data_IF_354249180233
#
_entry.id   IF_354249180233
#
_cell.length_a   1.000
_cell.length_b   1.000
_cell.length_c   1.000
_cell.angle_alpha   90.00
_cell.angle_beta   90.00
_cell.angle_gamma   90.00
#
_symmetry.space_group_name_H-M   'P 1'
#
loop_
_entity.id
_entity.type
_entity.pdbx_description
1 polymer ?
#
# COMPACT_ATOMS: atom_id res chain seq x y z
N UNK A 1 30.31 16.94 29.28
CA UNK A 1 29.84 18.01 28.76
C UNK A 1 29.16 17.72 27.71
N UNK A 2 27.98 17.62 27.21
CA UNK A 2 26.85 17.03 25.60
C UNK A 2 27.99 17.68 24.85
N UNK A 3 28.62 17.09 23.49
CA UNK A 3 29.08 17.90 22.23
C UNK A 3 27.80 18.29 21.97
N UNK A 4 28.26 20.36 21.56
CA UNK A 4 27.36 20.76 21.06
C UNK A 4 26.74 20.46 19.42
N UNK A 5 25.64 20.68 19.53
CA UNK A 5 25.07 19.98 18.09
C UNK A 5 25.30 20.51 17.05
N UNK A 6 25.86 20.13 16.04
CA UNK A 6 26.41 20.15 14.66
C UNK A 6 25.24 21.44 14.32
N UNK A 7 25.47 22.86 13.74
CA UNK A 7 24.90 23.53 13.25
C UNK A 7 24.12 23.03 11.64
N UNK A 8 22.98 23.18 11.87
CA UNK A 8 21.99 22.55 11.07
C UNK A 8 23.19 23.15 9.21
N UNK A 9 22.99 22.13 8.44
CA UNK A 9 23.44 22.17 7.34
C UNK A 9 22.50 22.69 6.18
N UNK A 10 22.98 24.32 5.46
CA UNK A 10 22.19 24.74 5.10
C UNK A 10 21.25 24.26 4.09
N UNK A 11 19.99 24.23 3.49
CA UNK A 11 19.50 23.49 2.24
C UNK A 11 20.37 23.60 1.11
N UNK A 12 20.37 23.01 0.09
CA UNK A 12 20.69 23.07 -1.26
C UNK A 12 19.73 24.28 -2.32
N UNK A 13 20.66 24.85 -2.94
CA UNK A 13 19.91 25.98 -4.22
C UNK A 13 18.98 25.26 -4.87
N UNK A 14 19.19 23.78 -5.05
CA UNK A 14 18.40 23.10 -5.94
C UNK A 14 18.05 21.83 -5.44
N UNK A 15 17.15 20.97 -6.44
CA UNK A 15 16.73 19.78 -5.73
C UNK A 15 16.51 18.63 -6.83
N UNK A 16 15.89 17.48 -6.92
CA UNK A 16 15.09 15.96 -7.56
C UNK A 16 14.15 16.15 -7.63
N UNK A 17 13.52 16.13 -8.12
CA UNK A 17 11.73 15.36 -8.06
C UNK A 17 11.93 14.59 -9.67
N UNK A 18 10.72 13.65 -9.31
CA UNK A 18 10.56 12.56 -10.72
C UNK A 18 9.28 12.98 -11.13
N UNK A 19 9.29 13.37 -12.34
CA UNK A 19 7.95 14.02 -13.38
C UNK A 19 7.39 12.80 -13.93
N UNK A 20 6.09 12.36 -14.16
CA UNK A 20 5.58 12.08 -15.59
C UNK A 20 5.66 12.65 -16.75
N UNK A 21 6.21 11.98 -17.63
CA UNK A 21 6.84 12.61 -19.28
C UNK A 21 5.54 12.55 -19.69
N UNK A 22 4.93 10.99 -19.75
CA UNK A 22 3.69 10.65 -20.71
C UNK A 22 2.85 9.47 -20.01
N UNK A 23 1.69 9.07 -20.49
CA UNK A 23 1.07 8.36 -19.83
C UNK A 23 1.39 6.85 -21.17
N UNK A 24 1.05 5.34 -20.55
CA UNK A 24 1.25 4.73 -21.29
C UNK A 24 0.48 4.39 -22.23
N UNK A 25 0.61 4.20 -23.90
CA UNK A 25 -0.38 4.16 -24.66
C UNK A 25 -0.61 2.85 -24.66
N UNK A 26 -0.19 1.80 -24.31
CA UNK A 26 -0.42 0.49 -24.42
C UNK A 26 -0.60 -0.33 -23.43
N UNK A 27 -0.91 0.89 -22.01
CA UNK A 27 -1.35 -0.05 -20.83
C UNK A 27 -0.13 -0.92 -20.02
N UNK A 28 1.32 -0.63 -20.72
CA UNK A 28 2.56 -1.25 -20.21
C UNK A 28 3.35 0.36 -19.16
N UNK A 29 3.55 0.25 -18.42
CA UNK A 29 4.14 1.57 -17.74
C UNK A 29 5.88 0.44 -17.90
N UNK A 30 6.79 1.68 -18.14
CA UNK A 30 7.97 1.55 -18.47
C UNK A 30 9.25 3.09 -17.71
N UNK A 31 10.16 2.97 -17.04
CA UNK A 31 11.02 4.00 -16.82
C UNK A 31 10.84 5.19 -17.57
N UNK A 32 11.09 4.94 -18.79
CA UNK A 32 10.96 5.86 -19.80
C UNK A 32 9.88 6.87 -19.96
N UNK A 33 8.85 6.32 -19.42
CA UNK A 33 7.35 7.55 -18.70
C UNK A 33 8.08 8.25 -17.67
N UNK A 34 9.20 8.09 -17.21
CA UNK A 34 9.16 9.50 -16.08
C UNK A 34 10.63 10.06 -16.41
N UNK A 35 10.84 11.48 -16.39
CA UNK A 35 11.93 12.13 -15.72
C UNK A 35 12.68 12.55 -14.36
N UNK A 36 13.64 12.42 -14.10
CA UNK A 36 14.26 12.86 -12.86
C UNK A 36 14.72 14.35 -13.29
N UNK A 37 14.16 15.49 -12.79
CA UNK A 37 14.64 16.69 -13.18
C UNK A 37 15.44 17.47 -11.99
N UNK A 38 16.15 18.22 -12.23
CA UNK A 38 16.21 18.97 -10.95
C UNK A 38 15.61 20.72 -11.08
N UNK A 39 15.48 21.54 -10.24
CA UNK A 39 14.75 22.24 -9.97
C UNK A 39 14.86 22.83 -8.58
N UNK A 40 14.75 24.13 -9.12
CA UNK A 40 15.18 25.23 -7.81
C UNK A 40 14.48 24.86 -6.23
N UNK A 41 15.24 24.88 -5.34
CA UNK A 41 15.06 24.53 -3.78
C UNK A 41 13.38 25.71 -3.64
N UNK A 42 12.25 24.38 -3.22
CA UNK A 42 10.76 25.38 -3.24
C UNK A 42 10.87 26.41 -1.97
N UNK A 43 10.23 27.38 -2.49
CA UNK A 43 10.52 28.41 -0.76
C UNK A 43 9.52 28.19 -0.21
N UNK A 44 8.88 27.91 0.92
CA UNK A 44 7.53 27.88 2.04
C UNK A 44 7.15 29.40 1.98
N UNK A 45 5.59 29.60 1.95
CA UNK A 45 4.58 30.60 2.13
C UNK A 45 3.84 30.20 3.15
N UNK A 46 3.74 30.99 4.03
CA UNK A 46 2.80 30.96 5.36
C UNK A 46 2.25 29.83 5.26
N UNK A 47 1.57 29.24 6.63
CA UNK A 47 1.14 27.72 6.52
C UNK A 47 1.91 26.96 6.12
N UNK A 48 3.07 26.99 5.73
CA UNK A 48 4.22 26.10 5.49
C UNK A 48 4.71 25.47 5.18
N UNK A 49 5.08 24.20 5.75
CA UNK A 49 6.96 23.78 5.52
C UNK A 49 7.61 23.50 5.20
N UNK A 50 8.99 23.82 5.04
CA UNK A 50 9.74 23.06 3.77
C UNK A 50 10.30 21.91 4.89
N UNK A 51 10.06 20.34 3.79
CA UNK A 51 10.23 19.09 4.50
C UNK A 51 11.67 18.55 3.59
N UNK A 52 12.47 18.01 3.88
CA UNK A 52 13.32 17.04 3.28
C UNK A 52 12.67 15.68 3.35
N UNK A 53 12.76 15.05 2.19
CA UNK A 53 12.25 13.64 2.44
C UNK A 53 13.22 13.19 2.77
N UNK A 54 12.87 12.05 3.44
CA UNK A 54 13.88 10.73 3.89
C UNK A 54 13.62 9.30 3.16
N UNK A 55 12.14 9.41 3.08
CA UNK A 55 11.65 7.69 2.60
C UNK A 55 10.30 8.33 2.34
N UNK A 56 10.19 7.41 1.32
CA UNK A 56 8.92 7.58 0.36
C UNK A 56 8.53 5.86 0.06
N UNK A 57 7.03 5.91 -0.19
CA UNK A 57 6.14 4.92 -0.41
C UNK A 57 6.34 5.07 -2.04
N UNK A 58 6.28 3.48 -2.55
CA UNK A 58 5.88 3.21 -3.70
C UNK A 58 5.06 2.35 -3.73
N UNK A 59 3.47 2.73 -4.47
CA UNK A 59 2.60 1.79 -4.68
C UNK A 59 1.55 1.62 -5.78
N UNK A 60 1.09 0.42 -5.90
CA UNK A 60 0.34 0.19 -7.17
C UNK A 60 -0.24 0.95 -7.45
N UNK A 61 -1.29 2.24 -6.32
CA UNK A 61 -2.10 3.08 -6.53
C UNK A 61 -1.54 3.97 -7.60
N UNK A 62 0.03 4.23 -7.60
CA UNK A 62 0.87 5.43 -8.49
C UNK A 62 0.91 4.97 -9.78
N UNK A 63 0.31 3.87 -10.46
CA UNK A 63 0.17 3.67 -11.74
C UNK A 63 -0.83 4.72 -12.36
N UNK A 64 0.12 5.51 -13.44
CA UNK A 64 -0.83 6.11 -14.20
C UNK A 64 -2.23 5.65 -15.19
N UNK A 65 -3.14 5.93 -14.72
CA UNK A 65 -4.31 5.51 -15.37
C UNK A 65 -5.07 5.47 -16.81
N UNK A 66 -4.69 4.93 -18.09
CA UNK A 66 -5.42 5.46 -18.97
C UNK A 66 -6.52 6.62 -19.37
N UNK A 67 -6.23 6.95 -20.81
CA UNK A 67 -7.64 8.27 -20.88
C UNK A 67 -8.90 7.73 -20.15
N UNK A 68 -9.19 8.57 -19.28
CA UNK A 68 -10.69 8.64 -18.41
C UNK A 68 -10.60 8.90 -16.98
N UNK A 69 -9.03 8.45 -16.38
CA UNK A 69 -8.76 9.08 -15.57
C UNK A 69 -9.56 8.65 -14.34
N UNK A 70 -9.64 9.17 -13.10
CA UNK A 70 -10.57 8.74 -11.66
C UNK A 70 -12.25 8.92 -11.99
N UNK A 71 -12.35 10.17 -12.64
CA UNK A 71 -13.96 10.68 -13.25
C UNK A 71 -14.50 9.24 -13.88
N UNK A 72 -14.22 8.02 -14.60
CA UNK A 72 -14.32 7.05 -15.17
C UNK A 72 -14.66 5.56 -14.47
N UNK A 73 -13.97 6.20 -13.17
CA UNK A 73 -14.56 5.63 -12.31
C UNK A 73 -15.40 5.69 -11.04
N UNK A 74 -16.07 7.24 -10.97
CA UNK A 74 -16.78 7.62 -9.86
C UNK A 74 -16.21 8.07 -9.29
N UNK A 75 -14.60 8.63 -8.73
CA UNK A 75 -13.81 9.00 -8.18
C UNK A 75 -13.96 10.25 -7.92
N UNK A 76 -14.01 10.92 -7.07
CA UNK A 76 -13.95 12.54 -6.53
C UNK A 76 -12.47 12.99 -6.89
N UNK A 77 -12.35 13.98 -7.86
CA UNK A 77 -11.40 14.26 -8.41
C UNK A 77 -10.33 13.90 -9.26
N UNK A 78 -9.46 14.39 -10.22
CA UNK A 78 -7.98 14.08 -10.56
C UNK A 78 -7.21 13.83 -9.24
N UNK A 79 -6.99 12.62 -10.07
CA UNK A 79 -5.53 12.07 -8.86
C UNK A 79 -4.06 12.94 -9.82
N UNK A 80 -3.78 13.61 -8.81
CA UNK A 80 -2.64 14.50 -9.42
C UNK A 80 -1.37 13.94 -10.03
N UNK A 81 -1.25 12.64 -10.17
CA UNK A 81 -0.08 11.74 -10.70
C UNK A 81 -0.11 11.75 -11.54
N UNK A 82 -1.13 11.43 -12.10
CA UNK A 82 -1.89 11.36 -13.17
C UNK A 82 -1.75 12.05 -15.43
N UNK A 83 -0.84 13.07 -14.67
CA UNK A 83 -0.90 13.82 -15.65
C UNK A 83 0.31 14.49 -16.16
N UNK A 84 0.47 14.34 -17.32
CA UNK A 84 1.97 14.53 -17.89
C UNK A 84 2.45 16.02 -17.08
N UNK A 85 3.85 16.24 -17.25
CA UNK A 85 4.82 17.00 -16.44
C UNK A 85 4.52 17.44 -14.49
N UNK A 86 3.32 16.69 -14.14
CA UNK A 86 3.39 16.78 -12.87
C UNK A 86 4.36 15.53 -12.19
N UNK A 87 4.44 15.93 -10.94
CA UNK A 87 5.28 14.96 -9.81
C UNK A 87 3.81 14.16 -9.20
N UNK A 88 4.55 12.84 -9.42
CA UNK A 88 3.36 12.09 -8.54
C UNK A 88 3.55 12.18 -7.04
N UNK A 89 2.17 11.86 -6.48
CA UNK A 89 2.28 12.06 -5.19
C UNK A 89 1.74 10.83 -5.15
N UNK A 90 2.68 10.92 -3.19
CA UNK A 90 2.79 9.45 -2.49
C UNK A 90 3.21 9.30 -1.24
N UNK A 91 3.19 8.47 -0.16
CA UNK A 91 3.18 9.00 1.04
C UNK A 91 5.01 8.87 1.54
N UNK A 92 5.32 10.06 2.11
CA UNK A 92 6.38 9.90 2.47
C UNK A 92 6.78 10.75 4.02
N UNK A 93 8.11 10.38 4.58
CA UNK A 93 8.46 10.28 5.43
C UNK A 93 9.45 11.24 5.20
N UNK A 94 9.60 12.80 5.85
CA UNK A 94 10.50 13.99 5.68
C UNK A 94 10.67 14.57 7.20
N UNK A 95 11.91 15.41 7.28
CA UNK A 95 12.80 16.19 8.31
C UNK A 95 12.34 17.61 8.26
N UNK A 96 11.22 18.04 9.07
CA UNK A 96 10.88 20.03 8.82
C UNK A 96 12.55 20.45 8.72
N UNK A 97 12.49 20.98 7.58
CA UNK A 97 13.91 22.00 7.86
C UNK A 97 13.40 23.40 8.08
N UNK A 98 12.59 24.12 7.38
CA UNK A 98 12.07 25.20 7.94
C UNK A 98 10.97 25.67 8.26
N UNK A 99 9.66 26.21 9.16
CA UNK A 99 8.69 26.54 9.38
C UNK A 99 8.78 28.23 9.30
N UNK A 100 8.51 29.18 8.80
CA UNK A 100 8.90 30.54 8.51
C UNK A 100 7.71 31.36 9.49
N UNK A 101 6.67 30.83 9.71
CA UNK A 101 5.80 31.34 10.64
C UNK A 101 5.51 30.93 11.91
N UNK A 102 6.22 29.86 12.26
CA UNK A 102 5.81 29.20 13.16
C UNK A 102 5.09 27.74 13.65
N UNK A 103 4.60 28.12 12.28
CA UNK A 103 2.97 26.99 12.59
C UNK A 103 3.44 25.67 11.97
N UNK A 104 2.97 24.95 13.03
CA UNK A 104 2.98 23.59 12.42
C UNK A 104 4.32 22.88 13.62
N UNK A 105 4.37 21.70 13.51
CA UNK A 105 5.74 20.54 13.43
C UNK A 105 7.24 21.98 13.72
N UNK A 106 7.95 21.51 14.65
CA UNK A 106 9.44 22.73 14.89
C UNK A 106 10.12 21.77 13.47
N UNK A 107 11.48 22.76 13.18
CA UNK A 107 12.18 21.97 12.36
C UNK A 107 12.59 21.15 13.22
N UNK A 108 13.68 20.23 12.75
CA UNK A 108 14.03 18.43 13.14
C UNK A 108 13.39 17.46 13.29
N UNK A 109 11.98 18.01 13.64
CA UNK A 109 10.51 17.00 13.76
C UNK A 109 10.56 16.20 12.52
N UNK A 110 10.48 14.66 12.45
CA UNK A 110 10.05 14.24 11.51
C UNK A 110 8.46 13.97 11.17
N UNK A 111 8.06 13.81 10.16
CA UNK A 111 6.14 14.07 9.50
C UNK A 111 6.50 12.95 8.34
N UNK A 112 5.08 12.61 8.42
CA UNK A 112 4.76 11.88 8.20
C UNK A 112 3.69 12.95 6.21
N UNK A 113 3.71 12.62 5.35
CA UNK A 113 3.03 13.50 4.24
C UNK A 113 2.67 12.97 2.78
N UNK A 114 2.13 13.25 2.39
CA UNK A 114 1.50 12.83 0.47
C UNK A 114 2.61 13.64 -0.77
N UNK A 115 3.42 14.20 -0.29
CA UNK A 115 4.51 14.87 -1.07
C UNK A 115 5.82 14.00 -1.31
N UNK A 116 5.65 12.53 -1.80
CA UNK A 116 6.74 11.89 -2.12
C UNK A 116 7.17 12.55 -3.30
N UNK A 117 8.10 11.33 -4.27
CA UNK A 117 8.69 11.87 -5.36
C UNK A 117 9.53 13.01 -5.51
N UNK A 118 9.86 13.75 -4.61
CA UNK A 118 10.56 14.69 -5.06
C UNK A 118 11.48 14.49 -3.15
N UNK A 119 12.92 15.24 -3.07
CA UNK A 119 13.82 15.68 -2.27
C UNK A 119 13.81 16.57 -1.41
N UNK A 120 12.85 17.71 -1.80
CA UNK A 120 12.33 18.65 -0.80
C UNK A 120 10.91 18.64 -1.00
N UNK A 121 10.02 18.96 -0.20
CA UNK A 121 8.85 19.02 -0.41
C UNK A 121 7.97 20.19 0.07
N UNK A 122 6.90 21.49 -0.54
CA UNK A 122 6.50 22.13 0.56
C UNK A 122 5.29 21.83 1.13
N UNK A 123 5.12 21.37 1.91
CA UNK A 123 3.93 20.72 2.72
C UNK A 123 2.98 21.42 3.59
N UNK A 124 1.75 21.73 3.41
CA UNK A 124 0.96 22.32 4.36
C UNK A 124 1.14 21.82 5.90
N UNK A 125 1.13 22.40 7.05
CA UNK A 125 1.00 22.10 8.30
C UNK A 125 0.96 21.70 8.79
N UNK A 126 -0.78 21.81 8.40
CA UNK A 126 -1.88 20.69 8.80
C UNK A 126 -2.19 19.43 7.90
N UNK A 127 -1.37 19.20 6.88
CA UNK A 127 -0.71 17.84 6.48
C UNK A 127 0.61 17.09 6.69
N UNK A 128 0.84 17.71 7.63
CA UNK A 128 2.39 17.27 7.86
C UNK A 128 1.92 16.58 9.33
N UNK A 129 1.87 15.12 9.46
CA UNK A 129 1.78 14.76 10.66
C UNK A 129 3.01 14.16 11.16
N UNK A 130 2.70 14.87 12.86
CA UNK A 130 4.30 14.32 13.22
C UNK A 130 4.73 12.61 13.23
N UNK A 131 5.33 12.18 13.64
CA UNK A 131 5.83 10.78 13.93
C UNK A 131 6.50 10.20 15.30
N UNK A 132 7.34 11.28 15.56
CA UNK A 132 7.68 11.25 16.93
C UNK A 132 6.61 10.70 17.93
N UNK A 133 6.89 9.51 19.24
CA UNK A 133 5.76 9.27 19.74
C UNK A 133 4.87 8.47 19.74
N UNK A 134 4.58 7.73 18.00
CA UNK A 134 3.86 6.97 18.04
C UNK A 134 3.35 5.64 17.88
N UNK A 135 4.53 5.11 18.75
CA UNK A 135 4.61 3.50 18.98
C UNK A 135 5.08 3.09 18.01
N UNK A 136 5.20 3.32 16.40
CA UNK A 136 6.31 2.74 15.73
C UNK A 136 7.75 2.49 15.37
N UNK A 137 8.26 1.04 15.35
CA UNK A 137 9.75 1.58 15.65
C UNK A 137 10.55 1.55 14.82
N UNK A 138 9.91 1.83 13.86
CA UNK A 138 11.05 2.83 12.45
C UNK A 138 10.06 3.32 11.95
N UNK A 139 10.41 4.88 11.62
CA UNK A 139 9.89 4.98 10.44
C UNK A 139 9.38 5.00 9.24
N UNK A 140 10.31 3.83 8.50
CA UNK A 140 9.61 3.02 7.35
C UNK A 140 8.28 2.40 7.67
N UNK A 141 7.79 1.85 8.81
CA UNK A 141 6.59 1.77 8.89
C UNK A 141 5.27 2.49 8.87
N UNK A 142 5.83 3.63 8.75
CA UNK A 142 4.70 4.25 8.82
C UNK A 142 4.06 4.56 7.53
N UNK A 143 5.15 4.39 6.05
CA UNK A 143 5.08 3.79 4.77
C UNK A 143 4.47 2.55 4.70
N UNK A 144 4.24 1.86 5.75
CA UNK A 144 3.42 0.86 5.22
C UNK A 144 2.26 0.53 4.96
N UNK A 145 1.46 -0.48 3.84
CA UNK A 145 0.39 -0.41 3.87
C UNK A 145 -0.57 -1.63 4.82
N UNK A 146 -0.26 -1.36 6.10
CA UNK A 146 -0.41 -2.05 7.32
C UNK A 146 -2.36 -1.35 7.16
N UNK A 147 -2.63 -0.22 7.23
CA UNK A 147 -3.32 0.23 7.86
C UNK A 147 -4.78 -0.16 6.57
N UNK A 148 -4.48 -0.22 5.40
CA UNK A 148 -6.19 -0.98 4.91
C UNK A 148 -6.09 -2.71 4.83
N UNK A 149 -4.44 -3.08 5.04
CA UNK A 149 -4.71 -4.76 5.46
C UNK A 149 -5.45 -4.94 6.67
N UNK A 150 -5.26 -4.33 7.98
CA UNK A 150 -5.73 -3.97 8.99
C UNK A 150 -7.13 -3.90 8.87
N UNK A 151 -7.33 -2.90 8.15
CA UNK A 151 -9.32 -2.59 7.77
C UNK A 151 -9.61 -3.63 7.34
N UNK A 152 -9.44 -4.47 6.36
CA UNK A 152 -9.75 -5.47 5.52
C UNK A 152 -9.81 -6.80 7.04
N UNK A 153 -9.46 -6.71 7.26
CA UNK A 153 -9.18 -7.89 8.91
C UNK A 153 -10.50 -8.03 9.62
N UNK A 154 -10.14 -6.36 10.31
CA UNK A 154 -10.90 -6.15 11.35
C UNK A 154 -12.37 -5.92 11.31
N UNK A 155 -12.28 -4.55 10.29
CA UNK A 155 -13.48 -4.08 9.95
C UNK A 155 -14.57 -4.42 8.85
N UNK A 156 -13.49 -4.58 7.73
CA UNK A 156 -13.93 -5.49 6.69
C UNK A 156 -14.44 -6.60 6.82
N UNK A 157 -13.80 -7.77 6.86
CA UNK A 157 -14.41 -9.24 7.08
C UNK A 157 -14.18 -9.39 8.77
N UNK A 158 -14.14 -8.72 9.33
CA UNK A 158 -14.42 -9.00 10.69
C UNK A 158 -13.61 -11.11 10.91
N UNK A 159 -12.41 -10.85 10.71
CA UNK A 159 -11.48 -12.43 11.03
C UNK A 159 -11.98 -13.16 12.60
N UNK A 160 -12.29 -14.24 13.06
CA UNK A 160 -12.85 -14.66 14.23
C UNK A 160 -11.90 -16.08 14.06
N UNK A 161 -11.86 -16.18 15.47
CA UNK A 161 -11.32 -17.15 16.04
C UNK A 161 -11.76 -18.43 15.04
N UNK A 162 -10.72 -19.42 14.41
CA UNK A 162 -11.23 -20.35 13.93
C UNK A 162 -11.57 -20.01 12.24
N UNK A 163 -11.60 -18.85 11.57
CA UNK A 163 -11.78 -18.34 10.21
C UNK A 163 -10.71 -19.36 9.22
N UNK A 164 -10.93 -19.57 8.10
CA UNK A 164 -9.92 -19.70 7.32
C UNK A 164 -10.37 -18.64 6.11
N UNK A 165 -9.25 -17.97 6.43
CA UNK A 165 -9.06 -16.57 5.25
C UNK A 165 -8.10 -16.73 4.00
N UNK A 166 -8.38 -16.66 3.14
CA UNK A 166 -7.40 -16.59 1.79
C UNK A 166 -7.62 -14.44 1.41
N UNK A 167 -6.19 -14.67 1.54
CA UNK A 167 -5.61 -12.96 1.04
C UNK A 167 -5.13 -13.36 -0.44
N UNK A 168 -6.12 -12.27 -1.34
CA UNK A 168 -5.35 -12.27 -2.54
C UNK A 168 -4.18 -11.18 -2.72
N UNK A 169 -3.10 -11.31 -3.17
CA UNK A 169 -1.82 -10.58 -3.76
C UNK A 169 -1.22 -10.65 -2.56
N UNK A 170 -1.01 -11.71 -1.35
CA UNK A 170 -0.49 -11.68 -0.51
C UNK A 170 0.91 -11.60 -0.16
N UNK A 171 1.83 -11.44 -1.33
CA UNK A 171 2.78 -11.45 -1.66
C UNK A 171 3.39 -9.64 -1.49
N UNK A 172 2.04 -8.47 -1.63
CA UNK A 172 2.69 -7.21 -1.93
C UNK A 172 2.31 -6.60 -0.69
N UNK A 173 2.30 -5.58 -1.03
CA UNK A 173 2.37 -4.48 0.50
C UNK A 173 1.03 -4.40 1.55
N UNK A 174 -0.08 -5.21 1.18
CA UNK A 174 -1.32 -4.99 2.02
C UNK A 174 -1.17 -6.63 2.28
N UNK A 175 -1.19 -7.21 1.01
CA UNK A 175 -1.24 -8.94 1.83
C UNK A 175 -0.64 -9.63 2.56
N UNK A 176 0.78 -9.11 2.13
CA UNK A 176 1.99 -9.24 3.59
C UNK A 176 1.65 -8.80 4.95
N UNK A 177 1.06 -8.12 4.93
CA UNK A 177 0.40 -7.76 6.90
C UNK A 177 -0.81 -8.26 6.24
N UNK A 178 -1.83 -8.55 6.29
CA UNK A 178 -2.92 -8.76 6.34
C UNK A 178 -3.07 -10.64 6.41
N UNK A 179 -2.31 -11.26 6.42
CA UNK A 179 -2.07 -12.84 6.47
C UNK A 179 -1.91 -12.93 8.02
N UNK A 180 -0.60 -12.16 8.19
CA UNK A 180 0.09 -11.95 9.41
C UNK A 180 -1.62 -11.30 10.55
N UNK A 181 -1.84 -10.09 10.58
CA UNK A 181 -3.11 -9.55 11.24
C UNK A 181 -4.01 -10.62 11.46
N UNK A 182 -4.61 -11.78 10.15
CA UNK A 182 -5.70 -12.56 10.48
C UNK A 182 -5.19 -13.74 11.31
N UNK A 183 -3.98 -13.92 11.24
CA UNK A 183 -3.24 -14.90 12.64
C UNK A 183 -3.88 -14.27 13.21
N UNK A 184 -3.53 -13.04 14.12
CA UNK A 184 -3.58 -12.32 15.07
C UNK A 184 -5.12 -12.21 16.19
N UNK A 185 -5.70 -12.19 14.69
CA UNK A 185 -7.39 -11.98 15.00
C UNK A 185 -7.83 -13.41 14.96
N UNK A 186 -6.81 -14.66 15.38
CA UNK A 186 -7.41 -15.62 15.41
C UNK A 186 -7.59 -17.19 14.45
N UNK A 187 -7.55 -16.45 12.96
CA UNK A 187 -7.73 -17.09 11.95
C UNK A 187 -7.17 -18.53 12.12
N UNK A 188 -7.73 -19.66 12.45
CA UNK A 188 -6.90 -21.20 12.35
C UNK A 188 -6.25 -21.99 10.80
N UNK A 189 -6.55 -20.68 9.44
CA UNK A 189 -6.11 -21.16 8.43
C UNK A 189 -6.05 -19.84 7.50
N UNK A 190 -4.63 -20.02 7.37
CA UNK A 190 -4.38 -18.15 6.53
C UNK A 190 -3.67 -18.89 5.17
N UNK A 191 -4.82 -19.14 3.53
CA UNK A 191 -4.07 -18.94 2.13
C UNK A 191 -3.68 -17.59 1.85
N UNK A 192 -2.35 -17.65 1.23
CA UNK A 192 -2.46 -16.89 0.10
C UNK A 192 -2.10 -16.95 -1.07
N UNK A 193 -2.22 -15.66 -1.99
CA UNK A 193 -1.95 -15.72 -3.53
C UNK A 193 -0.55 -15.48 -3.81
N UNK A 194 0.10 -15.71 -4.78
CA UNK A 194 1.19 -14.88 -5.83
C UNK A 194 1.55 -15.42 -6.95
N UNK A 195 1.55 -15.03 -7.94
CA UNK A 195 2.19 -15.18 -9.48
C UNK A 195 4.27 -15.40 -9.32
N UNK A 196 4.47 -15.52 -7.98
CA UNK A 196 6.06 -16.10 -7.74
C UNK A 196 6.35 -17.18 -6.81
N UNK A 197 6.98 -18.70 -7.71
CA UNK A 197 6.65 -19.29 -6.93
C UNK A 197 8.17 -19.29 -5.72
N UNK A 198 8.88 -18.48 -5.42
CA UNK A 198 10.26 -18.17 -5.03
C UNK A 198 9.35 -17.38 -3.68
N UNK A 199 8.35 -16.67 -4.14
CA UNK A 199 7.51 -15.44 -2.94
C UNK A 199 6.79 -16.73 -2.14
N UNK A 200 6.22 -17.56 -2.65
CA UNK A 200 5.20 -18.52 -2.34
C UNK A 200 5.95 -19.42 -1.29
N UNK A 201 7.08 -19.39 -1.23
CA UNK A 201 7.85 -20.52 -0.19
C UNK A 201 7.80 -19.28 1.08
N UNK A 202 8.17 -18.03 0.69
CA UNK A 202 8.53 -17.11 1.84
C UNK A 202 7.19 -16.67 2.50
N UNK A 203 6.57 -17.09 1.76
CA UNK A 203 4.85 -16.66 2.67
C UNK A 203 4.80 -17.55 3.39
N UNK A 204 5.17 -18.77 3.33
CA UNK A 204 4.73 -19.43 4.49
C UNK A 204 5.77 -19.64 5.43
N UNK A 205 7.11 -19.56 5.20
CA UNK A 205 8.54 -19.70 6.15
C UNK A 205 8.64 -18.49 6.99
N UNK A 206 8.12 -16.86 6.20
CA UNK A 206 8.40 -15.94 7.38
C UNK A 206 7.09 -15.41 7.41
N UNK A 207 6.12 -15.62 6.89
CA UNK A 207 5.01 -14.56 7.15
C UNK A 207 3.55 -15.39 7.75
N UNK A 208 4.03 -16.50 8.00
CA UNK A 208 3.25 -17.80 8.30
C UNK A 208 1.84 -18.17 7.77
N UNK A 209 1.72 -17.81 6.40
CA UNK A 209 0.66 -18.47 5.35
C UNK A 209 1.02 -20.37 5.57
N UNK A 210 -0.32 -20.69 5.49
CA UNK A 210 -0.18 -22.41 5.84
C UNK A 210 -0.58 -22.82 4.46
N UNK A 211 -0.82 -22.07 3.20
CA UNK A 211 -0.53 -22.42 1.88
C UNK A 211 -0.81 -21.54 0.75
N UNK A 212 -0.61 -22.10 -0.47
CA UNK A 212 -0.32 -20.60 -1.36
C UNK A 212 -0.50 -21.18 -2.76
N UNK A 213 -1.79 -20.35 -2.81
CA UNK A 213 -2.73 -20.75 -4.13
C UNK A 213 -1.27 -20.03 -5.29
N UNK A 214 -0.55 -20.63 -6.43
CA UNK A 214 0.15 -20.32 -7.67
C UNK A 214 -0.60 -19.31 -8.88
N UNK A 215 -0.74 -18.28 -8.82
CA UNK A 215 -0.94 -18.03 -10.28
C UNK A 215 -0.28 -17.87 -11.38
N UNK A 216 -0.95 -19.31 -12.25
CA UNK A 216 -0.09 -19.74 -13.84
C UNK A 216 0.37 -20.88 -13.45
N UNK A 217 -0.16 -21.46 -12.43
CA UNK A 217 0.24 -22.99 -11.52
C UNK A 217 -1.02 -23.63 -11.77
N UNK A 218 -2.03 -23.94 -12.77
CA UNK A 218 -3.14 -24.41 -13.03
C UNK A 218 -4.39 -23.45 -12.28
N UNK A 219 -5.90 -23.80 -12.33
CA UNK A 219 -7.18 -22.85 -12.23
C UNK A 219 -6.74 -22.74 -10.39
N UNK A 220 -7.14 -21.15 -10.28
CA UNK A 220 -7.17 -20.80 -9.00
C UNK A 220 -7.90 -21.38 -8.21
N UNK A 221 -9.25 -21.57 -8.70
CA UNK A 221 -10.31 -22.76 -7.65
C UNK A 221 -9.86 -24.29 -7.45
N UNK A 222 -9.14 -24.45 -8.14
CA UNK A 222 -8.70 -26.32 -8.01
C UNK A 222 -7.67 -26.24 -6.63
N UNK A 223 -6.69 -25.10 -7.10
CA UNK A 223 -5.87 -24.80 -6.20
C UNK A 223 -5.72 -24.80 -4.47
N UNK A 224 -7.31 -23.52 -4.53
CA UNK A 224 -7.74 -23.20 -3.57
C UNK A 224 -8.72 -23.96 -2.45
N UNK A 225 -9.26 -24.72 -3.09
CA UNK A 225 -10.53 -25.99 -3.22
C UNK A 225 -9.35 -27.20 -2.34
N UNK A 226 -7.92 -27.62 -2.97
CA UNK A 226 -6.81 -28.31 -2.41
C UNK A 226 -6.18 -27.83 -1.00
N UNK A 227 -6.10 -26.55 -1.14
CA UNK A 227 -5.87 -25.69 0.51
C UNK A 227 -7.00 -25.25 1.32
N UNK A 228 -8.30 -25.17 1.16
CA UNK A 228 -9.17 -25.01 1.85
C UNK A 228 -10.54 -25.78 1.58
N UNK A 229 -10.13 -27.34 1.63
CA UNK A 229 -11.36 -28.66 1.26
C UNK A 229 -12.64 -28.18 1.81
N UNK A 230 -12.51 -27.72 3.38
CA UNK A 230 -14.07 -27.14 3.72
C UNK A 230 -14.67 -26.06 3.58
N UNK A 231 -13.86 -25.12 2.67
CA UNK A 231 -14.28 -24.06 1.85
C UNK A 231 -13.29 -22.95 2.86
N UNK A 232 -13.44 -21.41 2.67
CA UNK A 232 -13.46 -20.49 2.84
C UNK A 232 -14.32 -19.45 4.29
N UNK A 233 -14.18 -19.06 4.78
CA UNK A 233 -14.78 -18.02 5.82
C UNK A 233 -14.60 -16.90 5.97
N UNK A 234 -13.24 -16.47 4.86
CA UNK A 234 -12.86 -14.98 4.95
C UNK A 234 -11.96 -14.84 3.55
N UNK A 235 -12.52 -13.89 3.04
CA UNK A 235 -11.59 -13.57 1.76
C UNK A 235 -11.26 -11.68 2.12
N UNK A 236 -9.80 -11.19 1.58
CA UNK A 236 -9.29 -9.98 2.02
C UNK A 236 -8.67 -9.79 0.56
N UNK A 237 -9.07 -9.54 -0.19
CA UNK A 237 -9.65 -8.94 -1.57
C UNK A 237 -8.75 -7.60 -2.14
N UNK A 238 -7.47 -7.30 -2.94
CA UNK A 238 -6.65 -6.37 -3.60
C UNK A 238 -6.51 -7.03 -5.08
N UNK A 239 -7.30 -7.97 -5.45
CA UNK A 239 -6.89 -8.24 -6.60
C UNK A 239 -7.91 -8.09 -7.75
N UNK A 240 -9.23 -8.90 -7.24
CA UNK A 240 -10.40 -8.94 -8.10
C UNK A 240 -10.43 -10.82 -9.16
N UNK A 241 -10.84 -10.00 -10.05
CA UNK A 241 -11.09 -10.82 -11.47
C UNK A 241 -11.44 -13.01 -10.77
N UNK A 242 -10.58 -13.26 -11.32
CA UNK A 242 -10.55 -15.12 -11.34
C UNK A 242 -10.74 -15.16 -9.72
N UNK A 243 -9.68 -14.57 -8.99
CA UNK A 243 -9.64 -14.74 -7.32
C UNK A 243 -10.97 -14.78 -6.64
N UNK A 244 -11.85 -13.60 -6.56
CA UNK A 244 -12.85 -13.55 -6.50
C UNK A 244 -13.89 -14.68 -6.62
N UNK A 245 -12.98 -14.63 -7.78
CA UNK A 245 -14.46 -15.50 -8.58
C UNK A 245 -14.51 -17.18 -7.86
N UNK A 246 -13.42 -17.24 -7.58
CA UNK A 246 -12.98 -18.60 -6.95
C UNK A 246 -12.82 -18.78 -5.81
N UNK A 247 -12.82 -17.52 -4.82
CA UNK A 247 -13.23 -17.34 -3.35
C UNK A 247 -14.36 -17.83 -3.27
N UNK A 248 -15.51 -16.86 -4.40
CA UNK A 248 -17.10 -17.24 -3.56
C UNK A 248 -17.82 -18.23 -4.15
N UNK A 249 -16.79 -19.19 -5.30
CA UNK A 249 -17.15 -20.53 -5.23
C UNK A 249 -16.89 -21.76 -4.16
N UNK A 250 -15.56 -21.09 -3.20
CA UNK A 250 -15.63 -22.11 -1.98
C UNK A 250 -16.22 -21.55 -0.95
N UNK A 251 -16.55 -19.75 -1.02
CA UNK A 251 -17.71 -19.98 0.17
C UNK A 251 -18.39 -20.77 0.97
N UNK A 252 -17.60 -20.14 2.53
CA UNK A 252 -18.84 -21.12 3.45
C UNK A 252 -19.84 -20.21 3.80
N UNK A 253 -21.17 -20.90 4.61
CA UNK A 253 -22.17 -20.14 4.91
C UNK A 253 -21.80 -18.81 5.22
N UNK A 254 -22.16 -17.69 5.19
CA UNK A 254 -22.15 -16.43 6.26
C UNK A 254 -20.87 -15.90 5.72
N UNK A 255 -19.71 -16.23 4.78
CA UNK A 255 -18.54 -15.74 4.70
C UNK A 255 -18.69 -14.45 4.22
N UNK A 256 -17.44 -13.60 4.59
CA UNK A 256 -17.38 -12.47 5.04
C UNK A 256 -16.19 -11.83 3.83
N UNK A 257 -16.29 -10.95 3.12
CA UNK A 257 -15.67 -11.13 2.16
C UNK A 257 -15.01 -9.26 1.63
N UNK A 258 -14.24 -9.07 2.40
CA UNK A 258 -13.41 -7.69 2.47
C UNK A 258 -12.93 -7.30 0.68
N UNK A 259 -13.61 -6.04 0.18
CA UNK A 259 -12.67 -6.34 -1.21
C UNK A 259 -12.18 -4.67 -0.82
N UNK A 260 -10.77 -4.73 -0.67
CA UNK A 260 -9.36 -3.32 -0.81
C UNK A 260 -9.09 -2.81 -2.00
N UNK A 261 -9.26 -3.46 -3.38
CA UNK A 261 -8.71 -2.98 -4.50
C UNK A 261 -9.05 -4.05 -5.65
N UNK A 262 -8.74 -3.75 -6.61
CA UNK A 262 -9.31 -4.57 -7.91
C UNK A 262 -7.76 -4.58 -9.24
N UNK A 263 -6.75 -5.10 -8.17
CA UNK A 263 -5.51 -4.84 -9.50
C UNK A 263 -5.62 -5.84 -11.00
N UNK A 264 -6.33 -6.23 -10.77
CA UNK A 264 -6.93 -7.35 -12.24
C UNK A 264 -7.14 -6.46 -12.76
N UNK A 265 -8.37 -6.07 -12.77
CA UNK A 265 -8.68 -4.09 -13.35
C UNK A 265 -7.81 -3.37 -13.87
N UNK A 266 -6.87 -2.92 -13.00
CA UNK A 266 -5.85 -2.41 -13.25
C UNK A 266 -5.37 -2.62 -14.50
N UNK A 267 -4.47 -3.75 -14.62
CA UNK A 267 -3.37 -3.98 -15.07
C UNK A 267 -3.87 -4.62 -16.20
N UNK A 268 -5.20 -5.07 -16.66
CA UNK A 268 -6.27 -5.31 -17.59
C UNK A 268 -5.70 -3.94 -18.82
N UNK A 269 -5.77 -2.99 -18.44
CA UNK A 269 -5.66 -1.75 -19.08
C UNK A 269 -7.24 -1.05 -19.43
N UNK A 270 -8.02 -2.08 -18.63
CA UNK A 270 -9.49 -1.57 -18.91
C UNK A 270 -9.92 -1.28 -17.67
N UNK A 271 -10.21 -0.26 -16.59
CA UNK A 271 -10.37 0.14 -15.40
C UNK A 271 -11.97 0.02 -15.26
N UNK A 272 -12.71 -0.33 -16.44
CA UNK A 272 -14.25 -0.90 -15.65
C UNK A 272 -14.41 -2.11 -16.10
N UNK A 273 -13.58 -2.75 -16.48
CA UNK A 273 -13.26 -4.54 -16.16
C UNK A 273 -14.28 -5.18 -14.89
N UNK A 274 -15.48 -6.09 -15.01
CA UNK A 274 -16.12 -6.06 -14.51
C UNK A 274 -15.02 -7.65 -14.09
N UNK A 275 -15.74 -8.21 -12.83
CA UNK A 275 -15.71 -9.57 -12.44
C UNK A 275 -17.37 -10.07 -12.15
N UNK A 276 -17.32 -10.93 -12.82
CA UNK A 276 -18.92 -11.72 -12.57
C UNK A 276 -19.12 -12.49 -11.81
N UNK A 277 -19.91 -12.04 -10.83
CA UNK A 277 -20.67 -12.99 -9.14
C UNK A 277 -21.59 -13.70 -9.37
N UNK A 278 -21.80 -14.76 -8.81
CA UNK A 278 -23.17 -15.76 -8.98
C UNK A 278 -24.07 -14.75 -8.00
N UNK A 279 -25.33 -13.94 -8.22
CA UNK A 279 -26.49 -13.23 -7.40
C UNK A 279 -26.64 -14.54 -6.38
N UNK A 280 -26.81 -15.48 -6.79
CA UNK A 280 -27.81 -16.84 -6.49
C UNK A 280 -26.48 -17.33 -5.60
N UNK A 281 -25.02 -17.76 -5.74
CA UNK A 281 -24.18 -18.15 -4.44
C UNK A 281 -24.16 -17.17 -3.49
N UNK A 282 -24.14 -15.73 -3.79
CA UNK A 282 -24.83 -14.53 -2.51
C UNK A 282 -25.62 -14.75 -1.78
N UNK A 283 -26.58 -15.55 -1.93
CA UNK A 283 -28.25 -15.60 -1.73
C UNK A 283 -28.22 -16.86 -0.45
N UNK A 284 -27.79 -17.76 -1.53
CA UNK A 284 -27.67 -19.49 -0.81
C UNK A 284 -26.55 -19.53 0.29
N UNK A 285 -25.08 -18.60 -0.06
CA UNK A 285 -24.81 -18.97 1.20
C UNK A 285 -24.58 -17.65 2.19
N UNK A 286 -25.20 -16.89 1.60
CA UNK A 286 -25.35 -15.38 2.74
C UNK A 286 -23.76 -15.06 2.86
N UNK A 287 -23.48 -14.81 2.10
CA UNK A 287 -22.25 -13.98 1.28
C UNK A 287 -22.36 -12.81 1.45
N UNK A 288 -21.32 -11.69 2.46
CA UNK A 288 -20.89 -10.34 2.46
C UNK A 288 -19.99 -10.29 1.64
N UNK A 289 -20.34 -9.06 0.74
CA UNK A 289 -19.07 -8.52 -0.14
C UNK A 289 -19.05 -7.24 0.67
N UNK A 290 -18.09 -6.37 1.14
CA UNK A 290 -18.07 -5.32 1.53
C UNK A 290 -16.49 -4.44 0.88
N UNK A 291 -16.93 -3.45 0.31
CA UNK A 291 -15.75 -2.41 0.00
C UNK A 291 -14.90 -1.86 1.27
N UNK A 292 -14.00 -1.44 1.04
CA UNK A 292 -13.00 -0.54 2.37
C UNK A 292 -12.51 0.36 1.86
N UNK A 293 -13.04 1.27 1.77
CA UNK A 293 -12.28 2.75 1.82
C UNK A 293 -11.11 2.97 3.01
N UNK A 294 -9.68 2.95 2.87
CA UNK A 294 -9.28 3.93 4.06
C UNK A 294 -9.73 5.59 4.17
N UNK A 295 -9.97 6.12 3.17
CA UNK A 295 -10.90 7.17 3.98
C UNK A 295 -11.51 7.39 4.88
N UNK A 296 -12.84 6.30 4.35
CA UNK A 296 -13.79 6.13 5.51
C UNK A 296 -14.17 5.80 6.73
N UNK A 297 -12.33 5.76 7.15
CA UNK A 297 -12.10 5.14 8.16
C UNK A 297 -10.74 5.87 9.37
N UNK A 298 -10.42 6.72 8.26
CA UNK A 298 -9.53 7.38 9.33
C UNK A 298 -9.68 7.91 11.30
N UNK A 299 -11.17 7.17 11.60
CA UNK A 299 -11.37 7.17 13.00
C UNK A 299 -10.25 6.09 13.63
N UNK A 300 -10.16 4.66 12.77
CA UNK A 300 -9.18 3.64 13.39
C UNK A 300 -8.09 3.60 12.83
N UNK A 301 -7.46 4.89 12.58
CA UNK A 301 -6.12 5.12 12.42
C UNK A 301 -5.45 4.91 13.96
N UNK A 302 -5.72 5.47 15.01
CA UNK A 302 -5.12 5.36 16.23
C UNK A 302 -4.78 4.10 16.64
N UNK A 303 -6.08 3.41 16.54
CA UNK A 303 -6.59 1.50 17.07
C UNK A 303 -5.23 0.93 16.16
N UNK A 304 -5.09 0.92 14.49
CA UNK A 304 -4.55 0.43 13.80
C UNK A 304 -2.95 0.85 14.55
N UNK A 305 -2.41 2.08 14.64
CA UNK A 305 -1.25 2.49 14.99
C UNK A 305 -0.46 1.65 15.84
N UNK A 306 -1.25 1.91 17.05
CA UNK A 306 -1.09 1.43 18.48
C UNK A 306 -1.21 -0.45 18.34
N UNK A 307 -2.09 -1.23 17.50
CA UNK A 307 -1.87 -2.35 17.63
C UNK A 307 -0.86 -2.71 16.56
N UNK A 308 -0.69 -1.92 15.61
CA UNK A 308 0.76 -2.33 14.59
C UNK A 308 2.45 -2.61 15.40
N UNK A 309 2.06 -1.71 16.08
CA UNK A 309 3.08 -0.67 16.76
C UNK A 309 4.11 -1.88 17.85
N UNK A 310 3.06 -1.92 18.79
CA UNK A 310 2.95 -3.39 19.53
C UNK A 310 3.65 -4.41 18.91
N UNK A 311 2.78 -5.10 18.22
CA UNK A 311 2.90 -6.25 17.08
C UNK A 311 4.24 -6.34 16.58
N UNK A 312 5.10 -5.38 16.08
CA UNK A 312 6.23 -5.20 15.77
C UNK A 312 7.02 -5.01 16.80
N UNK A 313 6.93 -4.61 18.12
CA UNK A 313 8.07 -4.17 19.14
C UNK A 313 7.90 -5.50 19.70
N UNK A 314 6.69 -6.83 19.47
CA UNK A 314 6.89 -7.84 20.18
C UNK A 314 7.23 -9.25 19.03
N UNK A 315 7.46 -8.46 17.93
CA UNK A 315 8.00 -9.34 16.99
C UNK A 315 7.12 -10.37 16.53
N UNK A 316 5.64 -10.68 16.22
CA UNK A 316 4.59 -11.34 15.95
C UNK A 316 4.35 -10.44 14.75
N UNK A 317 4.62 -9.44 14.68
CA UNK A 317 4.28 -9.07 13.06
C UNK A 317 5.58 -8.28 12.48
N UNK A 318 5.61 -8.85 11.03
CA UNK A 318 7.03 -8.51 10.52
C UNK A 318 6.64 -7.98 9.55
N UNK A 319 7.43 -6.76 8.92
CA UNK A 319 6.68 -5.26 7.66
C UNK A 319 7.91 -5.77 7.16
N UNK A 320 7.60 -6.63 6.21
CA UNK A 320 8.50 -7.19 4.34
C UNK A 320 8.59 -5.99 4.09
N UNK A 321 9.72 -5.12 4.04
CA UNK A 321 9.75 -3.77 2.51
C UNK A 321 11.35 -4.30 1.75
N UNK A 322 11.64 -3.69 0.63
CA UNK A 322 12.74 -3.28 -0.08
C UNK A 322 13.25 -2.11 -0.06
N UNK A 323 14.19 -1.73 0.17
CA UNK A 323 14.56 -0.22 0.22
C UNK A 323 15.30 -0.18 -1.18
N UNK A 324 15.18 0.75 -2.11
CA UNK A 324 15.47 1.91 -3.07
C UNK A 324 16.65 2.66 -2.68
N UNK A 325 17.72 3.29 -3.04
CA UNK A 325 18.37 4.05 -2.59
C UNK A 325 18.74 5.18 -3.88
N UNK A 326 18.20 6.64 -3.89
CA UNK A 326 18.18 7.42 -4.61
C UNK A 326 16.78 7.50 -4.80
N UNK A 327 16.13 9.01 -5.71
CA UNK A 327 15.30 9.39 -6.06
C UNK A 327 14.86 9.10 -7.45
N UNK A 328 16.23 8.78 -8.18
CA UNK A 328 16.55 8.00 -9.66
C UNK A 328 15.34 6.88 -9.80
N UNK A 329 15.93 6.12 -8.30
CA UNK A 329 15.07 4.31 -8.53
C UNK A 329 13.54 4.48 -8.43
N UNK A 330 13.07 5.58 -8.31
CA UNK A 330 11.47 5.41 -7.81
C UNK A 330 10.92 5.10 -9.06
N UNK A 331 11.08 5.55 -10.67
CA UNK A 331 10.83 5.32 -11.76
C UNK A 331 10.47 3.69 -12.04
N UNK A 332 11.67 2.98 -11.34
CA UNK A 332 12.57 1.28 -11.75
C UNK A 332 11.23 0.93 -10.35
N UNK A 333 11.71 1.38 -9.17
CA UNK A 333 11.00 0.74 -7.94
C UNK A 333 9.15 0.75 -8.72
N UNK A 334 8.61 1.45 -8.74
CA UNK A 334 7.43 1.55 -9.46
C UNK A 334 7.07 0.23 -10.31
N UNK A 335 8.04 0.38 -11.95
CA UNK A 335 7.92 -0.71 -12.68
C UNK A 335 8.41 -2.25 -11.79
N UNK A 336 8.86 -2.31 -11.05
CA UNK A 336 8.92 -3.47 -10.64
C UNK A 336 8.11 -3.71 -9.41
N UNK A 337 7.52 -3.16 -8.97
CA UNK A 337 6.85 -3.58 -8.08
C UNK A 337 5.36 -4.36 -8.84
N UNK A 338 4.82 -3.00 -9.44
CA UNK A 338 4.03 -3.95 -10.95
C UNK A 338 4.41 -4.56 -11.39
N UNK A 339 5.58 -5.58 -12.05
CA UNK A 339 6.00 -6.60 -12.33
C UNK A 339 6.00 -7.45 -11.45
N UNK A 340 5.61 -7.04 -10.02
CA UNK A 340 5.72 -8.35 -8.91
C UNK A 340 7.10 -8.84 -8.43
N UNK A 341 8.38 -8.00 -8.54
CA UNK A 341 9.43 -8.47 -7.79
C UNK A 341 9.27 -8.08 -6.58
N UNK A 342 8.79 -7.47 -5.75
CA UNK A 342 9.50 -7.21 -4.72
C UNK A 342 8.34 -7.76 -3.76
N UNK A 343 8.48 -8.26 -2.41
CA UNK A 343 7.85 -9.40 -1.36
C UNK A 343 7.71 -7.91 -0.50
N UNK A 344 6.35 -8.08 0.07
CA UNK A 344 6.10 -6.73 1.09
C UNK A 344 5.96 -5.34 0.04
N UNK A 345 6.07 -4.21 0.80
CA UNK A 345 6.11 -2.90 0.52
C UNK A 345 7.41 -1.99 -0.83
N UNK A 346 7.41 -1.23 -1.10
CA UNK A 346 8.41 -0.94 -1.78
C UNK A 346 8.44 0.84 -1.65
N UNK A 347 9.96 0.88 -0.85
CA UNK A 347 10.28 1.79 -0.40
C UNK A 347 11.78 2.94 -1.43
N UNK A 348 11.57 3.99 -1.12
CA UNK A 348 12.64 4.62 -1.71
C UNK A 348 13.54 5.59 -0.82
N UNK A 349 14.47 5.60 -0.45
CA UNK A 349 15.63 6.01 0.68
C UNK A 349 15.94 7.18 -0.14
N UNK A 350 16.23 8.36 -0.05
CA UNK A 350 16.22 9.84 -0.65
C UNK A 350 17.50 10.51 0.36
#
# INVERSE_FOLDING_TARGET
>A
MPQPAAAPVPPPATHREVRLTARPSNGTLTTGHFDVVTVPLPVPGPGRLLVRNRLMSVTAAMRPLPRGGPGALGLPGPLPSAVPGAVPHGPAVGEVISAPDGTGPAPGTLVRHSLGWREYAVVDAAGALPIDGDGLPDPAAQLSQGFPAWLGVVRGAGVRRGDTVFVTGAAGGVGSLAGQFARLHGAARVIGSTGSPAKAGRLVRELGYDAVVLRGGGPVEEQLRAAAPDGIDVLVDTVGGEQLQAALALARRGARFAILGALSAQLSGDPTARTGISTLSLVTRGVTLRGISTHDHQDARPDYTRAFGRALCEGTVVFPHTRLTGIAQAPRALVELLGGRHLGAVLVEL
#
